data_IF_898968769416
#
_entry.id   IF_898968769416
#
_cell.length_a   1.000
_cell.length_b   1.000
_cell.length_c   1.000
_cell.angle_alpha   90.00
_cell.angle_beta   90.00
_cell.angle_gamma   90.00
#
_symmetry.space_group_name_H-M   'P 1'
#
loop_
_entity.id
_entity.type
_entity.pdbx_description
1 polymer ?
#
# COMPACT_ATOMS: atom_id res chain seq x y z
N UNK A 1 -6.45 -11.10 -28.03
CA UNK A 1 -6.33 -10.52 -27.00
C UNK A 1 -6.43 -11.96 -25.93
N UNK A 2 -5.53 -12.64 -25.47
CA UNK A 2 -5.57 -13.81 -24.75
C UNK A 2 -7.22 -13.53 -23.00
N UNK A 3 -8.41 -14.14 -22.84
CA UNK A 3 -8.92 -13.93 -22.24
C UNK A 3 -8.58 -13.53 -20.82
N UNK A 4 -8.67 -12.96 -19.86
CA UNK A 4 -8.37 -12.48 -18.28
C UNK A 4 -8.61 -14.13 -17.67
N UNK A 5 -7.62 -14.67 -17.31
CA UNK A 5 -7.93 -16.41 -16.76
C UNK A 5 -7.83 -15.78 -15.56
N UNK A 6 -8.80 -16.35 -14.14
CA UNK A 6 -8.74 -16.27 -12.89
C UNK A 6 -7.50 -17.34 -12.30
N UNK A 7 -6.96 -16.84 -11.40
CA UNK A 7 -5.67 -17.74 -10.60
C UNK A 7 -6.68 -18.60 -9.78
N UNK A 8 -6.97 -19.63 -10.01
CA UNK A 8 -8.09 -20.77 -8.87
C UNK A 8 -7.33 -20.79 -7.88
N UNK A 9 -6.07 -20.98 -7.64
CA UNK A 9 -5.12 -20.72 -6.22
C UNK A 9 -5.08 -19.80 -5.22
N UNK A 10 -4.93 -18.74 -6.13
CA UNK A 10 -4.95 -17.85 -5.33
C UNK A 10 -6.25 -17.05 -4.99
N UNK A 11 -7.48 -17.25 -5.63
CA UNK A 11 -8.77 -17.10 -5.41
C UNK A 11 -9.36 -17.83 -4.41
N UNK A 12 -9.69 -18.98 -4.22
CA UNK A 12 -9.84 -20.03 -3.34
C UNK A 12 -9.37 -20.09 -2.47
N UNK A 13 -7.88 -19.71 -1.98
CA UNK A 13 -6.30 -19.76 -0.86
C UNK A 13 -7.23 -18.34 -0.39
N UNK A 14 -7.59 -17.65 -0.67
CA UNK A 14 -7.70 -15.88 -0.35
C UNK A 14 -9.18 -16.44 0.70
N UNK A 15 -10.30 -16.54 -0.45
CA UNK A 15 -11.73 -17.03 -0.03
C UNK A 15 -11.25 -17.95 1.33
N UNK A 16 -11.15 -19.04 1.39
CA UNK A 16 -10.70 -19.86 2.31
C UNK A 16 -10.22 -19.14 3.62
N UNK A 17 -8.90 -18.40 3.37
CA UNK A 17 -8.19 -17.72 4.58
C UNK A 17 -9.34 -16.71 4.55
N UNK A 18 -9.99 -15.68 4.09
CA UNK A 18 -10.64 -14.76 4.83
C UNK A 18 -11.88 -16.02 5.81
N UNK A 19 -12.53 -16.75 5.26
CA UNK A 19 -13.86 -17.75 5.37
C UNK A 19 -13.04 -17.69 7.38
N UNK A 20 -12.03 -18.39 7.28
CA UNK A 20 -11.21 -19.20 8.65
C UNK A 20 -11.09 -17.97 9.31
N UNK A 21 -10.93 -16.42 8.79
CA UNK A 21 -10.60 -15.74 9.89
C UNK A 21 -12.01 -15.16 10.11
N UNK A 22 -12.73 -15.06 9.65
CA UNK A 22 -13.91 -14.43 9.84
C UNK A 22 -15.28 -15.06 10.47
N UNK A 23 -15.16 -16.31 10.16
CA UNK A 23 -16.21 -17.03 11.08
C UNK A 23 -16.26 -16.88 11.81
N UNK A 24 -15.13 -17.58 12.41
CA UNK A 24 -15.07 -17.64 14.15
C UNK A 24 -15.43 -16.08 15.09
N UNK A 25 -15.13 -15.09 14.24
CA UNK A 25 -15.25 -13.60 14.59
C UNK A 25 -16.88 -13.45 14.42
N UNK A 26 -17.51 -14.02 13.37
CA UNK A 26 -19.06 -13.51 13.50
C UNK A 26 -19.90 -14.47 14.36
N UNK A 27 -19.37 -15.73 15.08
CA UNK A 27 -19.93 -16.65 15.46
C UNK A 27 -19.67 -16.57 17.28
N UNK A 28 -18.87 -15.49 17.31
CA UNK A 28 -18.40 -15.28 18.71
C UNK A 28 -17.77 -14.18 18.86
N UNK A 29 -18.77 -12.95 18.68
CA UNK A 29 -17.86 -11.35 19.07
C UNK A 29 -17.42 -11.08 20.02
N UNK A 30 -17.78 -11.20 20.85
CA UNK A 30 -17.53 -10.89 21.94
C UNK A 30 -15.90 -11.61 22.41
N UNK A 31 -15.80 -12.56 22.35
CA UNK A 31 -14.60 -13.74 22.07
C UNK A 31 -13.54 -12.91 20.93
N UNK A 32 -13.97 -12.72 20.18
CA UNK A 32 -13.27 -12.38 18.99
C UNK A 32 -12.67 -10.98 19.06
N UNK A 33 -13.93 -10.25 19.60
CA UNK A 33 -13.26 -8.98 20.23
C UNK A 33 -12.34 -8.36 21.42
N UNK A 34 -12.32 -9.24 22.42
CA UNK A 34 -11.28 -9.77 23.34
C UNK A 34 -9.82 -9.72 22.55
N UNK A 35 -9.74 -10.68 21.59
CA UNK A 35 -8.66 -11.85 21.01
C UNK A 35 -8.42 -10.36 20.62
N UNK A 36 -8.80 -9.60 19.50
CA UNK A 36 -8.58 -8.39 18.75
C UNK A 36 -8.01 -7.49 19.21
N UNK A 37 -8.47 -7.25 20.78
CA UNK A 37 -8.05 -6.27 21.45
C UNK A 37 -6.89 -6.17 22.01
N UNK A 38 -7.00 -7.53 22.28
CA UNK A 38 -5.00 -8.08 23.12
C UNK A 38 -4.19 -7.89 21.66
N UNK A 39 -4.54 -8.83 20.42
CA UNK A 39 -3.60 -8.51 19.37
C UNK A 39 -3.29 -7.32 18.99
N UNK A 40 -4.38 -6.48 19.07
CA UNK A 40 -4.09 -4.93 18.40
C UNK A 40 -2.89 -4.15 20.24
N UNK A 41 -3.77 -4.30 20.87
CA UNK A 41 -2.36 -4.35 22.18
C UNK A 41 -0.98 -4.49 22.13
N UNK A 42 -0.79 -5.51 21.91
CA UNK A 42 0.64 -6.47 21.61
C UNK A 42 1.29 -5.66 20.86
N UNK A 43 0.66 -5.31 19.30
CA UNK A 43 1.60 -5.10 18.44
C UNK A 43 1.77 -3.28 18.30
N UNK A 44 0.75 -2.71 19.34
CA UNK A 44 1.00 -1.35 19.31
C UNK A 44 2.01 -0.64 20.42
N UNK A 45 1.95 -1.61 21.88
CA UNK A 45 2.90 -1.84 22.46
C UNK A 45 4.29 -1.79 22.12
N UNK A 46 4.56 -3.39 21.47
CA UNK A 46 5.53 -3.75 21.36
C UNK A 46 6.46 -3.85 20.23
N UNK A 47 5.62 -3.10 18.97
CA UNK A 47 6.17 -2.93 17.73
C UNK A 47 5.72 -1.63 17.31
N UNK A 48 4.91 -1.05 17.90
CA UNK A 48 4.71 0.82 17.45
C UNK A 48 5.62 1.43 17.05
N UNK A 49 6.97 1.55 17.84
CA UNK A 49 8.08 2.49 17.15
C UNK A 49 8.70 1.71 15.60
N UNK A 50 8.57 0.19 15.63
CA UNK A 50 8.93 -0.18 14.54
C UNK A 50 7.89 0.18 13.21
N UNK A 51 6.32 0.77 13.68
CA UNK A 51 5.72 0.87 12.69
C UNK A 51 6.12 2.59 12.20
N UNK A 52 6.05 3.80 13.22
CA UNK A 52 6.92 4.98 12.90
C UNK A 52 8.29 4.70 12.59
N UNK A 53 9.12 3.97 12.64
CA UNK A 53 10.79 4.28 12.07
C UNK A 53 10.38 3.67 10.63
N UNK A 54 9.35 2.21 10.76
CA UNK A 54 9.13 2.27 8.58
C UNK A 54 8.59 3.45 8.23
N UNK A 55 7.76 4.23 8.73
CA UNK A 55 7.11 5.13 7.86
C UNK A 55 8.27 6.53 7.80
N UNK A 56 8.87 6.97 8.79
CA UNK A 56 9.97 7.83 8.66
C UNK A 56 11.28 7.48 7.69
N UNK A 57 11.48 5.97 7.60
CA UNK A 57 12.61 5.67 6.85
C UNK A 57 11.70 5.31 5.17
N UNK A 58 10.43 4.88 5.17
CA UNK A 58 10.03 5.16 3.54
C UNK A 58 10.23 6.39 3.25
N UNK A 59 9.43 7.81 4.11
CA UNK A 59 9.21 9.13 3.38
C UNK A 59 10.68 9.44 3.22
N UNK A 60 11.98 9.18 3.79
CA UNK A 60 13.30 9.38 3.37
C UNK A 60 14.04 8.74 2.34
N UNK A 61 13.01 7.45 1.97
CA UNK A 61 13.85 6.75 0.85
C UNK A 61 12.74 7.05 -0.21
N UNK A 62 11.88 7.92 -0.14
CA UNK A 62 11.34 8.52 -1.63
C UNK A 62 11.86 9.84 -1.70
N UNK A 63 12.36 10.65 -0.70
CA UNK A 63 12.83 12.34 -0.78
C UNK A 63 14.16 11.48 -1.48
N UNK A 64 15.03 10.45 -0.99
CA UNK A 64 16.55 10.00 -1.91
C UNK A 64 16.08 9.81 -3.60
N UNK A 65 15.13 8.95 -3.62
CA UNK A 65 14.39 8.77 -5.21
C UNK A 65 14.06 9.90 -5.99
N UNK A 66 13.20 10.86 -5.05
CA UNK A 66 12.49 12.30 -5.76
C UNK A 66 14.13 13.08 -6.31
N UNK A 67 15.01 13.43 -5.52
CA UNK A 67 16.00 13.76 -5.53
C UNK A 67 17.35 13.42 -5.65
N UNK A 68 17.47 12.29 -5.74
CA UNK A 68 18.75 11.46 -5.79
C UNK A 68 18.65 11.48 -7.43
N UNK A 69 19.76 9.85 -7.53
CA UNK A 69 20.23 9.59 -9.03
C UNK A 69 19.08 8.87 -9.53
N UNK A 70 17.63 8.34 -9.16
CA UNK A 70 16.76 7.95 -10.31
C UNK A 70 15.72 9.36 -10.52
N UNK A 71 15.58 10.56 -10.13
CA UNK A 71 14.89 11.24 -10.22
C UNK A 71 13.99 11.81 -11.66
N UNK A 72 15.44 11.42 -12.25
CA UNK A 72 14.87 11.43 -13.74
C UNK A 72 14.54 9.79 -14.62
N UNK A 73 14.45 9.23 -14.02
CA UNK A 73 13.80 7.97 -14.44
C UNK A 73 12.45 8.09 -15.04
N UNK A 74 12.02 7.78 -15.72
CA UNK A 74 10.25 8.53 -17.18
C UNK A 74 10.24 6.34 -16.59
N UNK A 75 8.54 6.71 -16.05
CA UNK A 75 8.13 5.66 -16.21
C UNK A 75 7.57 5.20 -17.04
N UNK A 76 7.67 4.90 -18.58
CA UNK A 76 7.64 4.73 -19.94
C UNK A 76 8.13 5.18 -21.05
N UNK A 77 7.83 4.81 -22.12
CA UNK A 77 7.96 5.27 -23.20
C UNK A 77 6.67 6.35 -23.69
N UNK A 78 7.62 7.89 -24.70
CA UNK A 78 6.35 9.28 -24.90
C UNK A 78 6.01 9.80 -23.74
N UNK A 79 4.91 11.04 -24.72
CA UNK A 79 4.38 11.78 -23.65
C UNK A 79 3.39 11.14 -22.32
N UNK A 80 3.44 11.76 -21.54
CA UNK A 80 2.11 11.45 -20.49
C UNK A 80 0.66 11.80 -21.06
N UNK A 81 0.27 10.48 -21.15
CA UNK A 81 -1.11 9.80 -21.75
C UNK A 81 -2.03 10.83 -21.32
N UNK A 82 -2.01 11.52 -19.76
CA UNK A 82 -2.92 12.64 -19.07
C UNK A 82 -2.45 13.51 -19.12
N UNK A 83 -2.70 14.94 -18.78
CA UNK A 83 -2.56 16.46 -18.67
C UNK A 83 -2.24 16.32 -17.07
N UNK A 84 -1.09 17.23 -16.73
CA UNK A 84 -1.15 17.18 -15.56
C UNK A 84 -1.86 18.04 -14.33
N UNK A 85 -3.06 18.63 -14.59
CA UNK A 85 -4.36 18.70 -14.08
C UNK A 85 -5.45 17.78 -13.97
N UNK A 86 -5.79 16.68 -15.36
CA UNK A 86 -6.50 15.91 -15.19
C UNK A 86 -5.50 14.89 -14.11
N UNK A 87 -4.30 14.43 -14.37
CA UNK A 87 -3.42 12.96 -13.38
C UNK A 87 -3.63 13.91 -11.91
N UNK A 88 -3.82 14.99 -11.78
CA UNK A 88 -3.87 15.61 -10.15
C UNK A 88 -5.44 15.85 -10.20
N UNK A 89 -6.06 15.73 -11.39
CA UNK A 89 -8.04 14.97 -10.38
C UNK A 89 -7.85 13.82 -10.19
N UNK A 90 -7.57 12.90 -10.87
CA UNK A 90 -7.71 11.69 -10.80
C UNK A 90 -6.69 10.41 -9.16
N UNK A 91 -5.73 11.58 -9.12
CA UNK A 91 -4.82 11.30 -7.33
C UNK A 91 -6.23 11.60 -6.45
N UNK A 92 -7.17 12.34 -6.75
CA UNK A 92 -7.92 13.10 -5.89
C UNK A 92 -9.20 12.14 -5.82
N UNK A 93 -9.43 12.16 -6.93
CA UNK A 93 -10.76 11.25 -6.71
C UNK A 93 -11.01 10.12 -6.73
N UNK A 94 -9.85 9.10 -7.12
CA UNK A 94 -9.44 8.08 -6.79
C UNK A 94 -9.08 7.72 -5.39
N UNK A 95 -8.14 8.56 -4.51
CA UNK A 95 -8.29 8.06 -2.90
C UNK A 95 -8.73 8.95 -2.30
N UNK A 96 -10.66 9.84 -2.74
CA UNK A 96 -11.00 10.05 -1.74
C UNK A 96 -12.63 8.48 -1.14
N UNK A 97 -11.33 7.86 -0.47
CA UNK A 97 -12.69 6.81 0.13
C UNK A 97 -13.19 6.91 1.19
N UNK A 98 -14.29 6.12 1.32
CA UNK A 98 -15.23 6.30 2.95
C UNK A 98 -14.78 6.28 3.85
N UNK A 99 -13.43 5.68 3.68
CA UNK A 99 -12.36 6.32 5.02
C UNK A 99 -12.16 8.16 5.42
N UNK A 100 -11.67 8.88 4.25
CA UNK A 100 -11.67 9.89 4.57
C UNK A 100 -12.98 10.56 5.25
N UNK A 101 -14.19 10.56 4.74
CA UNK A 101 -15.39 10.85 4.80
C UNK A 101 -15.75 10.88 6.44
N UNK A 102 -15.47 9.71 6.82
CA UNK A 102 -15.77 9.20 8.07
C UNK A 102 -14.92 10.12 9.38
N UNK A 103 -13.67 9.30 8.97
CA UNK A 103 -12.84 10.13 10.25
C UNK A 103 -12.38 11.46 9.72
N UNK A 104 -12.30 12.08 8.73
CA UNK A 104 -12.36 13.44 8.27
C UNK A 104 -13.66 14.23 9.57
N UNK A 105 -14.64 14.04 9.62
CA UNK A 105 -15.43 14.34 10.02
C UNK A 105 -15.74 13.95 12.06
N UNK A 106 -14.92 13.00 12.36
CA UNK A 106 -14.89 12.74 13.41
C UNK A 106 -13.48 12.59 14.35
N UNK A 107 -12.47 12.78 13.31
CA UNK A 107 -11.10 12.13 14.14
C UNK A 107 -10.48 13.66 15.06
N UNK A 108 -10.77 14.47 14.89
CA UNK A 108 -10.35 15.83 15.57
C UNK A 108 -11.06 15.82 17.16
N UNK A 109 -12.32 14.96 17.02
CA UNK A 109 -12.95 15.26 18.52
C UNK A 109 -12.23 14.25 18.82
N UNK A 110 -11.81 12.75 18.52
CA UNK A 110 -11.35 12.31 19.79
C UNK A 110 -9.75 12.82 19.86
N UNK A 111 -9.16 13.75 19.44
CA UNK A 111 -8.11 14.66 19.98
C UNK A 111 -7.91 15.54 20.62
N UNK A 112 -9.59 16.02 20.39
CA UNK A 112 -9.61 17.07 21.74
C UNK A 112 -10.29 16.33 23.20
N UNK A 113 -11.14 15.26 23.44
CA UNK A 113 -10.93 14.44 24.19
C UNK A 113 -10.71 13.61 24.98
N UNK A 114 -8.74 12.90 23.81
CA UNK A 114 -8.06 11.90 24.19
C UNK A 114 -7.15 12.36 24.03
N UNK A 115 -6.34 13.56 24.25
CA UNK A 115 -5.30 14.28 23.34
C UNK A 115 -4.10 13.11 23.24
N UNK A 116 -2.72 13.90 22.16
CA UNK A 116 -1.52 12.95 22.35
C UNK A 116 -0.77 13.05 23.33
N UNK A 117 0.35 12.82 23.77
CA UNK A 117 1.50 13.09 24.56
C UNK A 117 1.11 13.09 26.00
N UNK A 118 -0.28 12.84 26.80
CA UNK A 118 -0.48 12.67 28.17
C UNK A 118 -0.97 14.06 28.48
N UNK A 119 -1.66 14.39 27.40
CA UNK A 119 -1.81 16.12 27.40
C UNK A 119 -3.49 16.08 28.33
N UNK A 120 -4.04 16.95 29.12
CA UNK A 120 -5.11 16.91 29.28
C UNK A 120 -6.64 17.57 28.53
N UNK A 121 -7.65 16.34 28.10
CA UNK A 121 -8.22 16.63 27.48
C UNK A 121 -9.23 17.65 27.69
N UNK A 122 -9.88 18.01 26.33
CA UNK A 122 -10.62 19.42 26.63
C UNK A 122 -9.99 21.09 26.44
N UNK A 123 -8.66 20.77 26.46
CA UNK A 123 -8.12 22.16 27.00
C UNK A 123 -7.53 22.81 25.73
N UNK A 124 -7.43 24.05 25.76
CA UNK A 124 -6.93 24.74 24.60
C UNK A 124 -5.84 24.34 23.63
N UNK A 125 -4.80 23.67 24.87
CA UNK A 125 -3.49 22.91 23.93
C UNK A 125 -3.86 21.39 22.96
N UNK A 126 -4.82 20.86 23.96
CA UNK A 126 -6.17 19.86 23.24
C UNK A 126 -6.54 20.49 21.96
N UNK A 127 -7.23 21.44 21.49
CA UNK A 127 -7.91 21.77 20.48
C UNK A 127 -6.63 22.34 19.38
N UNK A 128 -5.19 22.96 19.56
CA UNK A 128 -4.13 22.94 18.59
C UNK A 128 -4.16 21.33 17.85
N UNK A 129 -3.60 20.56 18.90
CA UNK A 129 -3.59 19.42 18.59
C UNK A 129 -4.68 18.40 17.73
N UNK A 130 -6.07 18.60 18.16
CA UNK A 130 -7.00 18.62 17.50
C UNK A 130 -7.33 18.82 15.29
N UNK A 131 -7.11 20.09 15.53
CA UNK A 131 -6.31 20.79 14.62
C UNK A 131 -5.36 20.60 13.43
N UNK A 132 -4.29 20.02 13.92
CA UNK A 132 -3.21 19.73 13.28
C UNK A 132 -2.58 17.93 12.82
N UNK A 133 -2.76 17.20 14.47
CA UNK A 133 -3.01 15.71 14.51
C UNK A 133 -2.98 15.26 13.15
N UNK A 134 -4.44 15.34 13.04
CA UNK A 134 -4.86 14.95 11.41
C UNK A 134 -4.25 15.07 10.16
N UNK A 135 -3.71 16.01 9.86
CA UNK A 135 -3.10 16.50 8.90
C UNK A 135 -1.50 15.57 8.77
N UNK A 136 -1.28 15.26 10.09
CA UNK A 136 -0.20 14.27 10.04
C UNK A 136 -0.02 12.84 9.33
N UNK A 137 -1.35 11.96 10.08
CA UNK A 137 -1.89 11.05 9.38
C UNK A 137 -2.43 11.08 8.29
N UNK A 138 -3.00 12.01 7.46
CA UNK A 138 -3.11 11.91 6.57
C UNK A 138 -2.79 12.79 5.26
N UNK A 139 -1.63 13.71 5.61
CA UNK A 139 -0.61 14.20 5.10
C UNK A 139 0.29 13.38 4.62
N UNK A 140 1.92 13.68 4.45
CA UNK A 140 2.97 13.47 3.63
C UNK A 140 3.27 11.66 3.82
N UNK A 141 2.99 11.08 5.86
CA UNK A 141 3.31 10.00 6.17
C UNK A 141 2.34 8.45 5.14
N UNK A 142 0.98 9.26 5.04
CA UNK A 142 -0.08 8.26 4.11
C UNK A 142 -0.22 8.29 2.96
N UNK A 143 0.52 9.63 2.42
CA UNK A 143 0.98 9.05 1.09
C UNK A 143 2.55 8.72 0.55
N UNK A 144 3.42 8.54 1.83
CA UNK A 144 4.62 7.84 1.48
C UNK A 144 4.18 6.37 1.48
N UNK A 145 3.64 6.01 2.34
CA UNK A 145 3.26 4.53 2.27
C UNK A 145 2.69 3.83 0.61
N UNK A 146 1.33 4.87 0.29
CA UNK A 146 1.14 4.51 -0.67
C UNK A 146 2.05 4.14 -1.92
N UNK A 147 3.20 5.33 -2.25
CA UNK A 147 4.18 5.86 -2.89
C UNK A 147 5.29 4.20 -2.88
N UNK A 148 5.36 3.64 -1.67
CA UNK A 148 6.38 2.68 -1.52
C UNK A 148 6.09 0.96 -2.48
N UNK A 149 4.45 1.52 -2.27
CA UNK A 149 3.35 0.11 -3.16
C UNK A 149 3.42 0.09 -4.47
N UNK A 150 3.17 1.62 -4.76
CA UNK A 150 2.93 1.61 -6.39
C UNK A 150 4.26 1.87 -7.14
N UNK A 151 5.31 2.38 -6.71
CA UNK A 151 6.65 2.91 -7.72
C UNK A 151 7.24 1.67 -8.04
N UNK A 152 7.21 0.37 -7.63
CA UNK A 152 8.21 -0.88 -7.65
C UNK A 152 6.54 -1.32 -8.70
N UNK A 153 5.68 -0.75 -8.71
CA UNK A 153 4.88 -2.07 -9.88
C UNK A 153 5.25 -1.08 -11.06
N UNK A 154 4.63 0.26 -10.86
CA UNK A 154 4.92 1.15 -11.99
C UNK A 154 6.28 0.90 -12.76
N UNK A 155 7.40 1.02 -11.84
CA UNK A 155 8.54 0.42 -12.45
C UNK A 155 8.85 -0.59 -13.21
N UNK A 156 8.63 -1.98 -12.60
CA UNK A 156 8.30 -3.01 -12.97
C UNK A 156 7.57 -3.44 -14.26
N UNK A 157 6.39 -2.84 -14.62
CA UNK A 157 5.44 -2.76 -15.55
C UNK A 157 6.40 -1.82 -16.61
N UNK A 158 6.12 -0.48 -16.52
CA UNK A 158 6.27 0.71 -17.57
C UNK A 158 7.74 0.72 -18.29
N UNK A 159 8.78 0.46 -16.81
CA UNK A 159 10.57 0.59 -17.07
C UNK A 159 11.29 -0.49 -17.83
N UNK A 160 10.72 -2.03 -16.89
CA UNK A 160 10.92 -3.43 -16.75
C UNK A 160 9.96 -4.66 -18.10
N UNK A 161 9.22 -3.98 -18.33
CA UNK A 161 8.23 -4.18 -19.37
C UNK A 161 7.86 -5.82 -18.83
N UNK A 162 7.43 -6.05 -17.69
CA UNK A 162 7.01 -6.84 -16.67
C UNK A 162 5.39 -6.92 -17.47
N UNK A 163 5.10 -8.22 -17.80
CA UNK A 163 3.70 -8.23 -18.74
C UNK A 163 2.31 -8.08 -17.75
N UNK A 164 2.64 -8.20 -16.24
CA UNK A 164 1.64 -8.28 -15.06
C UNK A 164 2.08 -7.02 -14.14
N UNK A 165 0.70 -6.60 -13.89
CA UNK A 165 0.91 -5.91 -13.05
C UNK A 165 0.68 -6.55 -11.64
N UNK A 166 1.70 -6.90 -11.07
CA UNK A 166 1.62 -7.41 -10.18
C UNK A 166 2.87 -7.38 -8.73
N UNK A 167 2.34 -7.18 -7.68
CA UNK A 167 3.13 -6.83 -6.43
C UNK A 167 4.36 -8.06 -6.38
N UNK A 168 4.23 -9.42 -6.94
CA UNK A 168 5.09 -10.53 -6.65
C UNK A 168 5.84 -10.72 -8.22
N UNK A 169 5.55 -9.60 -9.51
CA UNK A 169 5.82 -9.34 -10.37
C UNK A 169 6.93 -8.00 -10.12
N UNK A 170 6.66 -6.90 -9.38
CA UNK A 170 7.91 -6.36 -8.88
C UNK A 170 9.02 -6.91 -8.09
N UNK A 171 8.55 -7.70 -7.24
CA UNK A 171 9.74 -8.20 -6.26
C UNK A 171 10.58 -9.22 -7.20
N UNK A 172 10.54 -9.58 -8.33
CA UNK A 172 10.86 -10.75 -8.94
C UNK A 172 12.55 -9.99 -9.07
N UNK A 173 12.99 -9.16 -9.16
CA UNK A 173 14.39 -8.56 -9.52
C UNK A 173 14.99 -8.85 -8.02
N UNK A 174 14.59 -9.16 -6.88
CA UNK A 174 15.30 -9.67 -5.45
C UNK A 174 14.70 -10.67 -4.91
N UNK A 175 13.46 -11.25 -5.33
CA UNK A 175 13.61 -12.74 -5.13
C UNK A 175 13.69 -13.79 -5.81
N UNK A 176 14.24 -13.51 -7.39
CA UNK A 176 14.32 -14.36 -8.26
C UNK A 176 13.67 -15.06 -8.97
N UNK A 177 13.16 -15.23 -10.66
CA UNK A 177 12.13 -15.70 -11.38
C UNK A 177 11.45 -17.15 -10.86
N UNK A 178 12.52 -18.00 -10.27
CA UNK A 178 11.74 -19.25 -9.61
C UNK A 178 11.08 -19.24 -8.51
N UNK A 179 11.21 -18.24 -7.37
CA UNK A 179 10.06 -17.66 -6.45
C UNK A 179 9.01 -17.23 -6.90
N UNK A 180 8.83 -16.61 -7.84
CA UNK A 180 8.02 -15.43 -8.16
C UNK A 180 6.24 -16.80 -8.90
N UNK A 181 7.06 -17.24 -9.96
CA UNK A 181 6.17 -18.12 -10.55
C UNK A 181 5.38 -19.70 -9.98
N UNK A 182 6.18 -19.62 -8.10
CA UNK A 182 5.14 -20.53 -7.27
C UNK A 182 4.33 -20.29 -6.64
N UNK A 183 3.82 -18.75 -7.12
CA UNK A 183 2.64 -18.25 -6.48
C UNK A 183 1.91 -17.79 -8.24
N UNK A 184 2.27 -17.81 -8.99
CA UNK A 184 1.86 -17.23 -9.99
C UNK A 184 1.87 -18.66 -10.71
N UNK A 185 1.71 -19.62 -10.87
CA UNK A 185 1.75 -20.80 -11.70
C UNK A 185 0.34 -20.76 -12.97
N UNK A 186 0.64 -20.01 -13.64
CA UNK A 186 0.04 -20.02 -14.82
C UNK A 186 0.87 -20.87 -16.02
N UNK A 187 1.24 -21.70 -16.40
CA UNK A 187 1.64 -22.50 -17.55
C UNK A 187 1.23 -21.33 -18.54
N UNK A 188 2.51 -21.14 -19.47
CA UNK A 188 2.45 -20.49 -21.06
C UNK A 188 3.51 -20.59 -21.47
N UNK A 189 4.08 -21.36 -22.59
CA UNK A 189 4.95 -21.53 -22.97
C UNK A 189 5.97 -20.51 -23.23
N UNK A 190 7.19 -20.21 -23.17
CA UNK A 190 8.26 -19.16 -23.35
C UNK A 190 9.29 -20.09 -22.89
N UNK A 191 9.71 -20.62 -22.04
CA UNK A 191 11.02 -21.53 -21.65
C UNK A 191 11.83 -22.14 -22.58
N UNK A 192 12.17 -21.53 -23.44
CA UNK A 192 13.09 -21.65 -24.46
C UNK A 192 14.46 -20.51 -24.33
N UNK A 193 15.44 -20.80 -23.88
CA UNK A 193 16.36 -20.17 -24.81
C UNK A 193 16.53 -20.79 -26.13
N UNK A 194 16.47 -19.55 -27.07
CA UNK A 194 16.96 -19.75 -28.77
C UNK A 194 17.64 -18.41 -29.43
N UNK A 195 18.36 -18.43 -28.74
CA UNK A 195 19.71 -17.75 -29.43
C UNK A 195 19.26 -17.62 -30.76
N UNK A 196 18.90 -16.78 -31.49
CA UNK A 196 18.94 -16.16 -33.01
C UNK A 196 17.83 -15.49 -33.62
N UNK A 197 18.19 -13.84 -34.00
CA UNK A 197 17.86 -13.27 -34.88
C UNK A 197 16.40 -12.63 -34.69
N UNK A 198 16.45 -11.16 -34.62
CA UNK A 198 16.29 -10.51 -36.08
C UNK A 198 16.21 -9.01 -35.54
N UNK A 199 17.18 -8.25 -36.34
CA UNK A 199 16.82 -6.61 -36.53
C UNK A 199 15.65 -6.32 -37.12
N UNK A 200 15.25 -5.65 -36.59
CA UNK A 200 14.37 -4.20 -36.97
C UNK A 200 13.79 -3.21 -35.86
#
# INVERSE_FOLDING_TARGET
>A
MDKPQLDKRIFWGAIIIICLLVAPLALGPEKGLAILNGVRGFLTEKFGWLYMLFTVAIFGFLIWLATGKYAHVKLGDGEPEFSTPSWIAMMFTGVIGGGIMYWGAIEWAFYYTAPPFGLEPKTAEAVHWAATYGLFHWGFTAWAIFCLSVLPIAYAFHVRKQPTLSLSGACQGVLGKYRTHALNFQFSFQDFPSDLHLQI
#
